data_IF_011287390148
#
_entry.id   IF_011287390148
#
_cell.length_a   1.000
_cell.length_b   1.000
_cell.length_c   1.000
_cell.angle_alpha   90.00
_cell.angle_beta   90.00
_cell.angle_gamma   90.00
#
_symmetry.space_group_name_H-M   'P 1'
#
loop_
_entity.id
_entity.type
_entity.pdbx_description
1 polymer ?
#
# COMPACT_ATOMS: atom_id res chain seq x y z
N UNK A 1 -55.42 -50.47 -1.90
CA UNK A 1 -54.35 -50.09 -1.40
C UNK A 1 -53.72 -49.39 -2.08
N UNK A 2 -53.90 -47.85 -2.89
CA UNK A 2 -52.80 -46.84 -3.22
C UNK A 2 -52.00 -46.68 -2.36
N UNK A 3 -50.32 -47.53 -3.14
CA UNK A 3 -49.25 -46.61 -2.77
C UNK A 3 -49.14 -44.99 -3.33
N UNK A 4 -48.85 -44.08 -2.46
CA UNK A 4 -48.55 -42.56 -2.86
C UNK A 4 -46.92 -42.51 -2.65
N UNK A 5 -46.74 -42.44 -3.94
CA UNK A 5 -44.96 -41.89 -4.31
C UNK A 5 -44.81 -40.64 -4.26
N UNK A 6 -44.38 -40.23 -2.58
CA UNK A 6 -43.63 -39.06 -2.33
C UNK A 6 -42.61 -38.37 -2.65
N UNK A 7 -42.67 -37.81 -3.88
CA UNK A 7 -41.11 -37.36 -4.65
C UNK A 7 -41.26 -36.10 -3.94
N UNK A 8 -40.16 -36.17 -2.99
CA UNK A 8 -39.52 -34.71 -2.29
C UNK A 8 -38.19 -33.98 -3.63
N UNK A 9 -39.33 -32.89 -3.64
CA UNK A 9 -38.45 -31.54 -4.82
C UNK A 9 -37.40 -30.96 -4.00
N UNK A 10 -36.12 -30.90 -3.28
CA UNK A 10 -35.21 -30.05 -2.97
C UNK A 10 -35.38 -28.88 -3.89
N UNK A 11 -35.62 -27.79 -3.49
CA UNK A 11 -35.80 -26.80 -4.74
C UNK A 11 -34.64 -26.17 -2.90
N UNK A 12 -33.43 -26.28 -3.85
CA UNK A 12 -32.24 -25.57 -3.32
C UNK A 12 -32.75 -23.67 -3.31
N UNK A 13 -33.07 -23.19 -2.92
CA UNK A 13 -33.22 -22.06 -2.50
C UNK A 13 -31.68 -21.34 -1.92
N UNK A 14 -31.17 -20.93 -2.98
CA UNK A 14 -29.89 -20.36 -3.03
C UNK A 14 -30.57 -18.75 -3.05
N UNK A 15 -30.74 -18.42 -2.25
CA UNK A 15 -30.42 -16.68 -1.69
C UNK A 15 -29.41 -16.18 -0.96
N UNK A 16 -28.81 -15.42 -2.08
CA UNK A 16 -27.66 -14.73 -1.58
C UNK A 16 -28.41 -14.05 -0.58
N UNK A 17 -27.63 -13.45 0.90
CA UNK A 17 -27.97 -12.92 1.82
C UNK A 17 -27.62 -11.21 1.71
N UNK A 18 -28.25 -10.47 0.83
CA UNK A 18 -28.38 -9.54 0.46
C UNK A 18 -28.48 -8.63 1.90
N UNK A 19 -29.06 -9.01 2.54
CA UNK A 19 -29.32 -8.04 3.95
C UNK A 19 -28.70 -8.06 5.17
N UNK A 20 -26.97 -8.39 4.97
CA UNK A 20 -26.54 -7.83 6.45
C UNK A 20 -25.33 -7.05 5.67
N UNK A 21 -24.34 -6.94 4.55
CA UNK A 21 -23.43 -6.38 3.72
C UNK A 21 -23.48 -4.59 4.23
N UNK A 22 -24.67 -3.81 3.98
CA UNK A 22 -24.87 -2.33 3.59
C UNK A 22 -25.07 -1.67 5.30
N UNK A 23 -25.54 -2.45 6.29
CA UNK A 23 -25.07 -1.77 7.52
C UNK A 23 -23.73 -2.09 7.87
N UNK A 24 -22.96 -3.07 7.78
CA UNK A 24 -21.73 -3.40 8.34
C UNK A 24 -20.94 -2.24 7.31
N UNK A 25 -20.72 -2.38 5.98
CA UNK A 25 -20.49 -1.11 5.35
C UNK A 25 -20.30 0.72 5.82
N UNK A 26 -21.68 1.04 6.27
CA UNK A 26 -22.02 2.12 6.33
C UNK A 26 -21.42 2.81 7.93
N UNK A 27 -21.23 1.57 8.89
CA UNK A 27 -20.54 1.65 9.97
C UNK A 27 -18.94 1.99 9.74
N UNK A 28 -18.34 0.78 9.04
CA UNK A 28 -17.09 0.96 8.41
C UNK A 28 -16.65 2.29 7.93
N UNK A 29 -17.48 2.57 6.98
CA UNK A 29 -16.95 3.71 6.41
C UNK A 29 -16.89 4.98 7.35
N UNK A 30 -18.05 5.09 8.71
CA UNK A 30 -18.62 6.60 9.38
C UNK A 30 -16.78 6.24 9.92
N UNK A 31 -16.55 4.90 10.38
CA UNK A 31 -15.47 5.00 11.44
C UNK A 31 -14.19 5.45 10.99
N UNK A 32 -14.18 5.17 9.28
CA UNK A 32 -12.71 6.11 8.99
C UNK A 32 -12.98 7.18 7.68
N UNK A 33 -14.21 7.67 8.17
CA UNK A 33 -14.82 9.24 7.57
C UNK A 33 -13.88 10.17 8.49
N UNK A 34 -13.15 11.11 7.85
CA UNK A 34 -12.66 12.37 8.57
C UNK A 34 -13.80 12.92 9.61
N UNK A 35 -13.29 13.62 11.06
CA UNK A 35 -14.09 13.82 11.29
C UNK A 35 -13.97 15.02 11.78
N UNK A 36 -13.36 16.06 11.07
CA UNK A 36 -13.21 17.63 10.82
C UNK A 36 -13.28 18.01 9.95
N UNK A 37 -13.27 19.47 9.81
CA UNK A 37 -13.22 20.21 8.79
C UNK A 37 -12.72 20.07 7.15
N UNK A 38 -11.50 19.38 7.86
CA UNK A 38 -10.86 19.10 6.14
C UNK A 38 -9.66 17.91 6.29
N UNK A 39 -9.69 17.05 5.41
CA UNK A 39 -8.80 16.55 5.77
C UNK A 39 -7.71 16.55 4.32
N UNK A 40 -6.48 16.37 5.09
CA UNK A 40 -4.88 16.53 4.20
C UNK A 40 -4.13 15.34 4.10
N UNK A 41 -4.25 15.24 3.22
CA UNK A 41 -3.38 14.15 2.25
C UNK A 41 -1.99 14.43 1.99
N UNK A 42 -1.33 13.69 2.24
CA UNK A 42 0.18 14.13 1.87
C UNK A 42 0.79 12.81 1.64
N UNK A 43 1.15 12.45 0.79
CA UNK A 43 1.22 10.83 0.10
C UNK A 43 2.66 10.99 -0.83
N UNK A 44 3.79 9.93 -0.04
CA UNK A 44 4.58 9.15 -0.44
C UNK A 44 4.55 7.59 -0.79
N UNK A 45 5.00 7.22 -1.87
CA UNK A 45 5.10 5.51 -1.84
C UNK A 45 3.61 5.49 -2.75
N UNK A 46 3.53 3.79 -3.14
CA UNK A 46 2.34 3.68 -3.48
C UNK A 46 1.22 3.03 -2.93
N UNK A 47 1.43 2.46 -1.68
CA UNK A 47 0.64 1.93 -0.60
C UNK A 47 -0.71 2.72 0.06
N UNK A 48 0.35 4.37 0.44
CA UNK A 48 -0.14 5.26 0.71
C UNK A 48 -1.33 5.81 0.13
N UNK A 49 -0.73 6.19 -1.87
CA UNK A 49 -1.41 6.69 -2.28
C UNK A 49 -2.99 5.86 -2.82
N UNK A 50 -2.61 4.30 -3.18
CA UNK A 50 -3.77 3.33 -3.28
C UNK A 50 -5.16 3.73 -2.11
N UNK A 51 -4.61 3.82 -0.84
CA UNK A 51 -5.47 3.96 0.21
C UNK A 51 -5.93 5.23 0.66
N UNK A 52 -5.44 6.41 0.10
CA UNK A 52 -5.95 8.13 -0.28
C UNK A 52 -6.86 7.86 -1.07
N UNK A 53 -6.46 7.09 -2.48
CA UNK A 53 -7.24 7.30 -3.30
C UNK A 53 -8.36 6.68 -3.27
N UNK A 54 -8.73 5.55 -2.88
CA UNK A 54 -9.82 5.27 -2.33
C UNK A 54 -10.60 5.50 -0.95
N UNK A 55 -9.95 6.11 -0.10
CA UNK A 55 -10.99 6.73 0.90
C UNK A 55 -11.47 7.88 0.76
N UNK A 56 -11.09 8.76 -0.09
CA UNK A 56 -11.18 9.88 -1.21
C UNK A 56 -12.50 9.74 -1.71
N UNK A 57 -12.88 8.89 -2.07
CA UNK A 57 -14.14 8.13 -3.03
C UNK A 57 -15.13 8.17 -2.00
N UNK A 58 -15.18 7.80 -0.71
CA UNK A 58 -15.91 7.56 0.40
C UNK A 58 -16.86 8.34 1.44
N UNK A 59 -16.45 9.72 1.43
CA UNK A 59 -16.98 10.97 1.66
C UNK A 59 -16.73 12.07 1.12
N UNK A 60 -17.22 12.94 1.64
CA UNK A 60 -17.58 14.34 1.03
C UNK A 60 -16.90 15.64 1.79
N UNK A 61 -16.11 15.27 2.87
CA UNK A 61 -15.11 16.25 3.48
C UNK A 61 -14.33 16.54 2.53
N UNK A 62 -14.93 18.53 2.69
CA UNK A 62 -13.29 19.22 1.52
C UNK A 62 -11.65 18.73 2.04
N UNK A 63 -11.15 18.56 0.87
CA UNK A 63 -9.65 17.72 1.22
C UNK A 63 -8.82 18.76 0.40
N UNK A 64 -8.09 18.19 0.66
CA UNK A 64 -6.45 18.63 -0.29
C UNK A 64 -5.58 17.28 0.05
N UNK A 65 -5.49 17.00 -1.67
CA UNK A 65 -4.08 16.24 -1.71
C UNK A 65 -2.72 16.75 -2.24
N UNK A 66 -1.58 16.12 -1.85
CA UNK A 66 -0.40 16.53 -2.21
C UNK A 66 0.34 14.50 -2.33
N UNK A 67 0.53 14.68 -3.71
CA UNK A 67 1.47 13.20 -3.93
C UNK A 67 2.73 13.45 -4.95
N UNK A 68 3.79 12.75 -4.05
CA UNK A 68 5.05 12.83 -4.70
C UNK A 68 4.63 12.23 -5.88
N UNK A 69 4.41 11.16 -5.69
CA UNK A 69 3.91 10.50 -6.99
C UNK A 69 2.73 10.47 -8.29
N UNK A 70 2.69 11.78 -8.83
CA UNK A 70 1.74 12.37 -9.67
C UNK A 70 1.66 11.86 -10.90
N UNK A 71 2.49 10.95 -11.19
CA UNK A 71 2.49 9.91 -12.48
C UNK A 71 1.58 9.33 -12.48
N UNK A 72 0.90 8.96 -11.17
CA UNK A 72 0.15 7.62 -10.84
C UNK A 72 -1.50 8.02 -11.12
N UNK A 73 -1.14 9.53 -11.01
CA UNK A 73 -2.79 10.04 -10.39
C UNK A 73 -3.02 10.56 -12.02
N UNK A 74 -4.80 10.14 -12.79
CA UNK A 74 -4.84 11.13 -13.41
C UNK A 74 -6.11 12.00 -12.67
N UNK A 75 -5.80 13.81 -12.79
CA UNK A 75 -5.68 14.37 -11.61
C UNK A 75 -7.28 14.42 -12.22
N UNK A 76 -7.74 14.71 -13.58
CA UNK A 76 -8.80 15.06 -14.18
C UNK A 76 -10.29 14.12 -13.15
N UNK A 77 -9.79 12.81 -12.63
CA UNK A 77 -10.96 12.03 -11.79
C UNK A 77 -11.13 12.46 -10.60
N UNK A 78 -10.51 13.36 -9.90
CA UNK A 78 -10.02 13.91 -8.45
C UNK A 78 -11.86 13.51 -8.37
N UNK A 79 -12.54 13.27 -7.28
CA UNK A 79 -14.00 13.84 -6.77
C UNK A 79 -13.69 15.16 -6.49
N UNK A 80 -15.03 15.90 -6.38
CA UNK A 80 -14.79 17.22 -6.83
C UNK A 80 -14.88 17.80 -5.38
N UNK A 81 -14.98 17.65 -4.09
CA UNK A 81 -14.91 17.50 -2.81
C UNK A 81 -13.01 17.74 -2.86
N UNK A 82 -12.22 17.20 -3.27
CA UNK A 82 -11.00 17.15 -3.12
C UNK A 82 -10.01 18.22 -3.90
N UNK A 83 -9.51 18.41 -3.46
CA UNK A 83 -8.22 19.81 -4.10
C UNK A 83 -6.75 19.68 -4.53
N UNK A 84 -6.36 19.05 -5.55
CA UNK A 84 -4.75 18.94 -5.63
C UNK A 84 -4.14 19.84 -5.58
N UNK A 85 -2.74 20.21 -4.76
CA UNK A 85 -2.28 20.63 -4.57
C UNK A 85 -0.60 20.81 -5.13
N UNK A 86 -0.12 22.09 -6.15
CA UNK A 86 1.07 21.26 -7.11
C UNK A 86 2.32 21.79 -6.53
N UNK A 87 2.88 21.31 -5.62
CA UNK A 87 4.09 21.25 -5.05
C UNK A 87 5.41 19.68 -5.77
N UNK A 88 5.80 20.10 -6.52
CA UNK A 88 6.98 19.14 -7.21
C UNK A 88 7.82 18.38 -6.40
N UNK A 89 8.25 19.72 -5.40
CA UNK A 89 8.86 19.56 -4.33
C UNK A 89 8.05 20.49 -3.20
N UNK A 90 7.89 20.04 -2.27
CA UNK A 90 7.69 20.58 -0.64
C UNK A 90 8.32 21.69 -0.28
N UNK A 91 9.38 22.11 -0.74
CA UNK A 91 10.24 23.35 -0.82
C UNK A 91 9.74 24.32 -1.87
N UNK A 92 8.35 24.47 -2.60
CA UNK A 92 7.73 25.11 -3.35
C UNK A 92 6.82 25.94 -2.44
N UNK A 93 6.12 25.17 -1.25
CA UNK A 93 5.78 25.89 -0.50
C UNK A 93 4.04 26.20 -0.73
N UNK A 94 3.27 25.78 -2.15
CA UNK A 94 2.33 26.25 -2.03
C UNK A 94 1.08 25.16 -1.36
N UNK A 95 1.70 24.20 -0.35
CA UNK A 95 0.85 23.07 0.46
C UNK A 95 0.83 23.86 1.68
N UNK A 96 1.70 24.42 2.21
CA UNK A 96 2.02 25.37 3.52
C UNK A 96 1.06 26.91 3.17
N UNK A 97 1.09 27.45 2.08
CA UNK A 97 -0.01 28.72 1.93
C UNK A 97 -1.59 28.04 1.94
N UNK A 98 -1.77 27.50 1.65
CA UNK A 98 -3.72 26.23 1.07
C UNK A 98 -3.58 26.02 2.67
N UNK A 99 -2.48 25.43 3.42
CA UNK A 99 -2.58 25.12 4.57
C UNK A 99 -3.32 26.40 5.88
N UNK A 100 -1.90 27.34 5.45
CA UNK A 100 -1.90 28.71 6.46
C UNK A 100 -3.35 29.34 6.06
N UNK A 101 -4.01 29.19 4.68
CA UNK A 101 -5.54 30.47 4.30
C UNK A 101 -6.44 29.58 5.44
N UNK A 102 -6.12 27.60 5.16
CA UNK A 102 -7.71 27.01 5.96
C UNK A 102 -7.50 27.63 7.25
N UNK A 103 -6.03 27.75 7.72
CA UNK A 103 -5.91 27.52 9.66
C UNK A 103 -6.14 29.44 9.56
N UNK A 104 -6.35 30.02 9.23
CA UNK A 104 -7.07 31.05 9.30
C UNK A 104 -8.63 31.65 10.00
N UNK A 105 -9.21 30.42 9.85
CA UNK A 105 -10.60 30.16 10.59
C UNK A 105 -9.44 29.62 11.79
N UNK A 106 -9.47 30.37 13.27
CA UNK A 106 -9.09 29.54 14.07
C UNK A 106 -10.20 28.31 15.00
N UNK A 107 -11.15 28.14 14.08
CA UNK A 107 -11.92 27.06 14.82
C UNK A 107 -11.77 25.63 13.83
N UNK A 108 -11.60 25.86 12.65
CA UNK A 108 -11.23 24.59 11.82
C UNK A 108 -10.12 23.94 12.37
N UNK A 109 -10.07 22.20 12.38
CA UNK A 109 -9.30 21.23 12.35
C UNK A 109 -9.10 20.68 11.38
N UNK A 110 -8.40 19.92 11.04
CA UNK A 110 -7.72 19.03 10.20
C UNK A 110 -7.51 17.41 10.59
N UNK A 111 -8.30 16.83 9.90
CA UNK A 111 -7.55 15.09 9.58
C UNK A 111 -6.17 15.06 8.77
N UNK A 112 -5.36 14.72 8.95
CA UNK A 112 -4.16 14.63 8.17
C UNK A 112 -3.39 13.02 7.91
N UNK A 113 -3.94 12.72 6.50
CA UNK A 113 -3.27 11.67 6.34
C UNK A 113 -1.83 11.66 5.61
N UNK A 114 -1.15 10.58 6.24
CA UNK A 114 0.63 11.76 6.33
C UNK A 114 1.26 10.07 5.98
N UNK A 115 2.24 9.75 4.92
CA UNK A 115 2.96 8.60 4.91
C UNK A 115 3.93 8.93 6.29
N UNK A 116 4.25 7.71 7.02
CA UNK A 116 5.20 7.77 7.94
C UNK A 116 6.39 7.54 8.00
N UNK A 117 6.88 7.53 6.91
CA UNK A 117 8.27 7.92 6.53
C UNK A 117 8.78 9.16 6.46
N UNK A 118 8.00 10.20 6.38
CA UNK A 118 7.62 11.55 6.14
C UNK A 118 6.89 12.49 7.64
N UNK A 119 6.52 11.41 8.35
CA UNK A 119 5.76 12.37 9.54
C UNK A 119 6.28 13.32 10.54
N UNK A 120 7.97 13.42 11.03
CA UNK A 120 7.55 13.73 12.05
C UNK A 120 8.25 15.37 10.96
N UNK A 121 8.94 15.45 10.12
CA UNK A 121 8.84 16.34 8.85
C UNK A 121 7.91 17.21 8.56
N UNK A 122 6.99 16.60 7.83
CA UNK A 122 5.71 17.19 7.33
C UNK A 122 4.91 18.17 8.64
N UNK A 123 4.48 17.13 9.67
CA UNK A 123 3.99 17.56 11.15
C UNK A 123 4.55 18.86 11.65
N UNK A 124 5.64 18.47 11.68
CA UNK A 124 6.67 19.86 12.35
C UNK A 124 6.72 21.30 11.13
N UNK A 125 6.67 20.74 10.01
CA UNK A 125 6.90 22.03 9.11
C UNK A 125 5.21 22.77 8.70
N UNK A 126 4.42 21.66 8.49
CA UNK A 126 3.54 22.11 7.51
C UNK A 126 1.93 22.96 8.90
N UNK A 127 2.39 21.97 10.07
CA UNK A 127 1.38 22.58 11.30
C UNK A 127 2.04 22.86 12.23
N UNK A 128 2.92 22.42 12.84
CA UNK A 128 3.74 23.69 14.32
C UNK A 128 4.08 24.62 14.07
N UNK A 129 5.31 24.45 12.73
CA UNK A 129 5.83 25.81 12.66
C UNK A 129 4.77 27.47 12.13
N UNK A 130 3.97 27.61 11.68
CA UNK A 130 3.07 28.10 11.25
C UNK A 130 1.88 28.31 12.10
N UNK A 131 2.04 27.58 13.58
CA UNK A 131 1.16 27.92 14.76
C UNK A 131 -0.53 27.00 14.57
N UNK A 132 -0.46 26.07 14.08
CA UNK A 132 -1.55 25.11 14.22
C UNK A 132 -1.33 24.59 15.93
N UNK A 133 -2.13 24.32 16.53
CA UNK A 133 -2.18 23.68 17.85
C UNK A 133 -2.20 22.11 17.79
N UNK A 134 -1.84 21.10 18.45
CA UNK A 134 -2.08 20.00 18.32
C UNK A 134 -3.42 19.40 18.52
N UNK A 135 -4.12 20.79 19.31
CA UNK A 135 -5.28 20.05 19.66
C UNK A 135 -6.56 20.49 18.42
N UNK A 136 -5.82 20.92 16.97
CA UNK A 136 -6.82 21.08 15.85
C UNK A 136 -6.34 20.27 15.01
N UNK A 137 -5.24 18.64 15.16
CA UNK A 137 -5.23 18.30 14.30
C UNK A 137 -5.36 16.74 14.93
N UNK A 138 -6.11 15.52 14.02
CA UNK A 138 -6.32 13.94 14.12
C UNK A 138 -5.01 13.61 13.35
N UNK A 139 -4.22 12.51 14.00
CA UNK A 139 -3.26 12.04 12.19
C UNK A 139 -3.55 10.60 12.20
N UNK A 140 -3.87 10.71 11.27
CA UNK A 140 -3.23 9.17 10.56
C UNK A 140 -2.17 8.94 10.16
N UNK A 141 -1.52 7.98 10.46
CA UNK A 141 -0.09 7.93 10.06
C UNK A 141 -0.43 6.87 8.91
N UNK A 142 0.04 6.63 7.64
CA UNK A 142 -0.19 6.01 6.53
C UNK A 142 1.58 4.90 5.78
N UNK A 143 1.16 3.75 6.39
CA UNK A 143 2.57 2.82 6.30
C UNK A 143 2.78 2.95 4.64
N UNK A 144 4.19 3.25 4.53
CA UNK A 144 4.87 3.47 2.63
C UNK A 144 4.83 1.87 2.47
N UNK A 145 5.00 0.51 4.02
CA UNK A 145 4.76 -0.64 3.10
C UNK A 145 6.39 -1.04 3.52
N UNK A 146 7.26 -1.55 2.60
CA UNK A 146 8.38 -2.34 2.86
C UNK A 146 9.48 -1.28 3.98
N UNK A 147 9.15 0.07 3.51
CA UNK A 147 10.51 1.06 4.17
C UNK A 147 10.05 1.02 5.42
N UNK A 148 9.12 1.31 6.07
CA UNK A 148 8.11 1.02 7.40
C UNK A 148 9.33 0.04 8.10
N UNK A 149 8.64 -1.32 7.15
CA UNK A 149 9.46 -2.78 8.20
C UNK A 149 10.91 -2.55 8.05
N UNK A 150 11.42 -2.36 6.75
CA UNK A 150 12.75 -2.65 6.78
C UNK A 150 13.14 -1.62 8.10
N UNK A 151 12.72 -0.47 8.32
CA UNK A 151 13.21 0.42 9.29
C UNK A 151 13.32 -0.26 10.88
N UNK A 152 12.36 -0.86 10.49
CA UNK A 152 12.04 -1.21 12.02
C UNK A 152 13.35 -2.36 12.96
N UNK A 153 13.26 -3.12 11.62
CA UNK A 153 13.86 -4.09 11.86
C UNK A 153 15.82 -3.84 12.29
N UNK A 154 15.86 -2.83 11.16
CA UNK A 154 17.35 -2.02 10.96
C UNK A 154 17.46 -1.22 12.47
N UNK A 155 16.54 -0.76 13.02
CA UNK A 155 16.66 -0.11 13.99
C UNK A 155 16.11 -0.46 15.74
N UNK A 156 15.57 -1.55 15.88
CA UNK A 156 14.78 -2.55 16.77
C UNK A 156 15.09 -3.70 16.79
N UNK A 157 15.23 -4.19 16.45
CA UNK A 157 15.77 -6.24 15.90
C UNK A 157 17.13 -6.49 15.78
N UNK A 158 18.00 -5.42 14.86
CA UNK A 158 18.92 -5.98 14.22
C UNK A 158 20.12 -5.66 15.31
N UNK A 159 19.85 -4.64 16.29
CA UNK A 159 20.67 -4.62 17.50
C UNK A 159 19.75 -4.03 18.84
N UNK A 160 19.09 -5.15 19.16
CA UNK A 160 18.42 -4.97 20.05
C UNK A 160 18.69 -4.58 21.30
N UNK A 161 20.45 -4.65 21.58
CA UNK A 161 20.71 -4.14 22.51
C UNK A 161 20.73 -2.84 22.77
N UNK A 162 20.67 -1.91 21.86
CA UNK A 162 20.39 -0.35 22.05
C UNK A 162 18.64 -0.18 21.83
N UNK A 163 17.81 -0.88 21.48
CA UNK A 163 16.87 -0.87 20.49
C UNK A 163 15.97 0.29 21.79
N UNK A 164 15.56 -0.06 22.70
CA UNK A 164 15.57 0.38 23.60
C UNK A 164 15.24 1.63 24.35
N UNK A 165 17.29 1.80 24.45
CA UNK A 165 17.29 3.17 24.67
C UNK A 165 17.21 4.58 23.65
N UNK A 166 17.57 3.68 22.41
CA UNK A 166 17.08 4.47 21.24
C UNK A 166 15.64 4.90 20.94
N UNK A 167 14.79 4.30 21.24
CA UNK A 167 13.09 4.44 21.11
C UNK A 167 13.20 5.90 22.13
N UNK A 168 13.32 5.19 23.36
CA UNK A 168 13.40 6.08 24.50
C UNK A 168 14.12 7.74 23.78
N UNK A 169 14.88 7.97 23.66
CA UNK A 169 15.41 8.92 23.16
C UNK A 169 15.17 9.48 21.83
N UNK A 170 14.59 8.64 20.95
CA UNK A 170 13.88 9.19 19.67
C UNK A 170 12.25 9.85 20.47
N UNK A 171 11.68 9.10 21.61
CA UNK A 171 10.53 9.63 22.03
C UNK A 171 10.82 11.01 22.65
N UNK A 172 11.77 11.05 23.71
CA UNK A 172 12.02 12.25 24.72
C UNK A 172 12.44 13.45 23.15
N UNK A 173 12.76 12.70 22.42
CA UNK A 173 13.13 13.99 20.81
C UNK A 173 11.89 14.60 20.77
N UNK A 174 10.93 13.58 19.98
CA UNK A 174 9.65 13.99 19.71
C UNK A 174 8.73 15.09 20.49
N UNK A 175 8.43 14.84 21.82
CA UNK A 175 8.17 14.99 22.73
C UNK A 175 8.37 16.62 22.87
N UNK A 176 9.78 16.67 22.92
CA UNK A 176 10.30 17.89 22.64
C UNK A 176 10.18 18.96 21.60
N UNK A 177 10.41 18.57 20.19
CA UNK A 177 9.52 19.01 19.11
C UNK A 177 8.29 19.52 18.88
N UNK A 178 7.56 18.44 19.60
CA UNK A 178 6.18 18.57 19.30
C UNK A 178 5.76 19.80 20.55
N UNK A 179 6.06 19.92 21.50
CA UNK A 179 5.76 20.80 23.06
C UNK A 179 6.28 22.16 23.67
N UNK A 180 7.65 22.18 23.11
CA UNK A 180 8.70 23.08 23.27
C UNK A 180 9.05 23.94 22.57
N UNK A 181 7.88 25.12 22.19
CA UNK A 181 8.12 26.09 21.01
C UNK A 181 9.51 26.77 21.28
N UNK A 182 10.20 26.77 22.10
CA UNK A 182 11.76 27.59 22.42
C UNK A 182 12.48 26.42 21.33
N UNK A 183 12.55 25.20 20.23
CA UNK A 183 13.18 24.93 19.53
C UNK A 183 13.28 25.51 18.33
N UNK A 184 13.96 26.70 18.94
CA UNK A 184 13.81 27.92 17.61
C UNK A 184 15.79 28.06 17.84
N UNK A 185 16.42 27.79 16.42
CA UNK A 185 17.27 27.86 15.74
C UNK A 185 19.11 26.63 16.26
N UNK A 186 18.43 25.88 16.35
CA UNK A 186 19.64 24.77 16.44
C UNK A 186 19.74 23.21 15.96
N UNK A 187 18.54 22.49 16.31
CA UNK A 187 18.02 21.43 16.50
C UNK A 187 16.68 20.54 15.55
N UNK A 188 16.38 21.51 14.60
CA UNK A 188 14.83 20.97 14.12
C UNK A 188 15.35 19.38 14.04
N UNK A 189 14.33 18.34 14.31
CA UNK A 189 14.91 17.36 13.39
C UNK A 189 14.99 17.32 12.19
N UNK A 190 15.72 17.11 12.03
CA UNK A 190 16.52 17.08 10.63
C UNK A 190 15.28 16.81 9.71
N UNK A 191 15.15 17.42 8.50
CA UNK A 191 14.31 17.10 7.46
C UNK A 191 14.54 15.48 7.02
N UNK A 192 13.33 15.07 6.85
CA UNK A 192 13.24 13.82 6.31
C UNK A 192 13.88 12.47 7.28
N UNK A 193 13.99 13.18 8.56
CA UNK A 193 14.33 11.99 9.55
C UNK A 193 13.19 10.66 9.99
N UNK A 194 13.22 9.42 8.91
CA UNK A 194 12.52 8.42 8.87
C UNK A 194 12.90 7.90 10.32
N UNK A 195 13.50 8.38 11.24
CA UNK A 195 14.17 7.24 12.26
C UNK A 195 13.07 7.66 13.55
N UNK A 196 12.70 8.69 13.40
CA UNK A 196 11.24 9.26 14.55
C UNK A 196 9.97 8.47 14.32
N UNK A 197 9.51 8.18 13.34
CA UNK A 197 7.93 7.71 12.70
C UNK A 197 7.18 6.98 13.90
N UNK A 198 7.95 6.04 14.86
CA UNK A 198 7.49 5.16 15.64
C UNK A 198 7.19 5.98 17.24
N UNK A 199 8.06 6.86 17.14
CA UNK A 199 7.87 7.92 18.35
C UNK A 199 6.72 8.77 18.43
N UNK A 200 6.18 9.50 16.80
CA UNK A 200 5.39 10.21 16.36
C UNK A 200 4.15 9.52 16.56
N UNK A 201 3.48 8.21 16.29
CA UNK A 201 2.90 7.35 16.48
C UNK A 201 2.53 7.08 18.10
N UNK A 202 3.17 7.59 19.06
CA UNK A 202 2.90 7.31 20.63
C UNK A 202 2.93 8.54 21.37
N UNK A 203 3.99 9.93 20.70
CA UNK A 203 4.08 10.78 21.53
C UNK A 203 2.77 12.22 21.16
N UNK A 204 1.88 11.51 19.71
CA UNK A 204 1.13 12.37 19.33
C UNK A 204 -0.16 12.04 20.38
N UNK A 205 -1.42 13.42 20.62
CA UNK A 205 -2.22 13.22 21.33
C UNK A 205 -3.44 12.02 20.65
N UNK A 206 -3.69 12.75 19.45
CA UNK A 206 -4.59 11.63 18.37
C UNK A 206 -4.25 11.51 17.26
N UNK A 207 -3.24 10.40 17.24
CA UNK A 207 -2.96 9.41 15.87
C UNK A 207 -3.32 8.33 15.99
N UNK A 208 -3.31 7.97 14.48
CA UNK A 208 -4.05 6.20 14.59
C UNK A 208 -2.63 5.93 13.34
N UNK A 209 -1.79 5.06 13.46
CA UNK A 209 -0.91 4.15 12.88
C UNK A 209 -1.90 3.04 11.54
N UNK A 210 -1.71 3.16 10.55
CA UNK A 210 -2.09 1.95 10.01
C UNK A 210 -0.93 1.46 8.96
N UNK A 211 -0.99 -0.14 9.52
CA UNK A 211 0.12 -0.83 9.00
C UNK A 211 -0.48 -1.84 7.65
N UNK A 212 0.27 -2.65 6.69
CA UNK A 212 -0.11 -3.31 5.91
C UNK A 212 -0.79 -4.45 6.48
N UNK A 213 -1.39 -5.43 5.65
CA UNK A 213 -2.36 -6.34 6.33
C UNK A 213 -1.99 -7.03 8.01
N UNK A 214 -0.98 -7.06 7.82
CA UNK A 214 -0.21 -8.30 9.18
C UNK A 214 0.63 -7.06 9.75
N UNK A 215 0.28 -6.98 11.30
CA UNK A 215 1.57 -6.87 11.86
C UNK A 215 1.86 -8.11 12.48
N UNK A 216 2.10 -9.58 12.06
CA UNK A 216 3.07 -9.85 11.39
C UNK A 216 4.01 -9.45 10.54
N UNK A 217 5.33 -9.65 10.35
CA UNK A 217 6.07 -8.91 9.79
C UNK A 217 6.72 -8.21 10.91
N UNK A 218 6.18 -7.61 11.64
CA UNK A 218 6.60 -7.08 13.43
C UNK A 218 6.82 -8.40 13.98
N UNK A 219 7.60 -8.43 15.09
CA UNK A 219 8.05 -9.16 16.32
C UNK A 219 6.78 -8.74 17.29
N UNK A 220 5.96 -9.51 17.41
CA UNK A 220 4.73 -9.32 18.56
C UNK A 220 5.41 -8.86 19.82
N UNK A 221 6.36 -9.46 20.17
CA UNK A 221 6.58 -9.29 21.51
C UNK A 221 8.24 -8.49 21.84
N UNK A 222 7.18 -7.11 20.62
CA UNK A 222 9.09 -6.12 20.95
C UNK A 222 8.30 -4.87 21.83
N UNK A 223 8.72 -3.99 22.99
CA UNK A 223 8.13 -3.38 23.72
C UNK A 223 7.89 -2.30 22.82
N UNK A 224 8.16 -1.69 21.93
CA UNK A 224 8.31 -1.26 21.02
C UNK A 224 6.75 -1.38 20.01
N UNK A 225 6.34 -2.47 19.70
CA UNK A 225 5.07 -2.92 18.66
C UNK A 225 4.24 -2.46 19.46
N UNK A 226 4.16 -3.14 21.37
CA UNK A 226 2.94 -3.12 22.17
C UNK A 226 2.47 -1.45 22.93
N UNK A 227 3.93 -0.45 22.29
CA UNK A 227 3.46 1.17 23.03
C UNK A 227 3.17 1.45 21.48
N UNK A 228 3.06 1.45 20.32
CA UNK A 228 2.45 2.12 19.14
C UNK A 228 0.68 1.96 19.04
N UNK A 229 0.26 3.16 18.58
CA UNK A 229 -1.18 3.07 18.88
C UNK A 229 -1.71 2.74 17.23
N UNK A 230 -1.11 1.51 17.04
CA UNK A 230 -1.12 0.83 15.70
C UNK A 230 -2.86 0.13 15.24
N UNK A 231 -2.84 -0.04 13.77
CA UNK A 231 -4.40 -0.52 13.38
C UNK A 231 -3.57 -1.21 11.85
N UNK A 232 -4.52 -2.55 11.54
CA UNK A 232 -4.45 -2.79 10.44
C UNK A 232 -5.05 -2.36 9.49
N UNK A 233 -4.47 -2.05 8.28
CA UNK A 233 -4.73 -0.99 7.47
C UNK A 233 -5.72 -1.75 5.90
N UNK A 234 -7.45 -1.53 6.66
CA UNK A 234 -8.18 -2.43 5.70
C UNK A 234 -8.14 -2.80 4.52
N UNK A 235 -6.98 -2.94 3.44
CA UNK A 235 -6.66 -2.60 2.60
C UNK A 235 -7.98 -3.42 1.21
N UNK A 236 -8.38 -4.31 1.52
CA UNK A 236 -9.25 -4.70 0.83
C UNK A 236 -10.16 -4.86 1.06
N UNK A 237 -11.00 -4.88 2.04
CA UNK A 237 -11.98 -3.99 3.09
C UNK A 237 -12.63 -2.75 2.56
N UNK A 238 -11.65 -1.52 2.38
CA UNK A 238 -11.78 -0.54 1.01
C UNK A 238 -12.14 -0.40 0.05
N UNK A 239 -11.91 -1.17 -0.76
CA UNK A 239 -11.71 -1.78 -1.90
C UNK A 239 -13.47 -2.29 -2.18
N UNK A 240 -13.04 -3.08 -1.37
CA UNK A 240 -15.12 -3.78 -1.25
C UNK A 240 -16.12 -2.97 -0.47
N UNK A 241 -15.98 -2.31 -0.24
CA UNK A 241 -16.80 -0.99 0.42
C UNK A 241 -17.16 0.14 -0.28
N UNK A 242 -16.26 0.25 -1.54
CA UNK A 242 -16.47 1.18 -2.88
C UNK A 242 -17.51 0.74 -3.40
N UNK A 243 -18.83 1.27 -3.92
CA UNK A 243 -19.91 1.42 -4.82
C UNK A 243 -19.07 1.01 -6.70
N UNK A 244 -19.76 0.17 -7.00
CA UNK A 244 -19.12 -0.11 -8.39
C UNK A 244 -18.67 1.33 -9.43
N UNK A 245 -19.36 2.66 -8.95
CA UNK A 245 -19.19 3.86 -9.81
C UNK A 245 -17.96 4.25 -8.91
N UNK A 246 -17.83 4.22 -7.09
CA UNK A 246 -16.59 4.75 -6.62
C UNK A 246 -15.42 4.19 -7.32
N UNK A 247 -15.74 2.58 -7.47
CA UNK A 247 -14.42 1.34 -7.97
C UNK A 247 -13.93 2.22 -9.35
N UNK A 248 -15.33 2.20 -10.44
CA UNK A 248 -14.40 2.77 -11.40
C UNK A 248 -13.78 4.01 -11.56
N UNK A 249 -14.57 5.29 -10.78
CA UNK A 249 -13.95 6.50 -10.24
C UNK A 249 -12.28 6.16 -9.60
N UNK A 250 -12.51 5.39 -8.90
CA UNK A 250 -10.81 5.07 -8.13
C UNK A 250 -9.94 4.57 -9.26
N UNK A 251 -10.15 3.41 -10.35
CA UNK A 251 -9.93 3.20 -11.20
C UNK A 251 -9.15 4.03 -12.70
N UNK A 252 -9.86 4.63 -12.89
CA UNK A 252 -9.67 5.81 -13.58
C UNK A 252 -8.38 6.66 -12.80
N UNK A 253 -8.71 7.29 -11.83
CA UNK A 253 -7.64 8.28 -10.98
C UNK A 253 -6.80 7.68 -10.63
N UNK A 254 -6.40 6.56 -10.82
CA UNK A 254 -5.20 5.47 -10.77
C UNK A 254 -4.60 4.57 -12.27
N UNK A 255 -5.32 5.58 -13.31
CA UNK A 255 -4.94 5.33 -14.91
C UNK A 255 -5.16 3.97 -15.33
N UNK A 256 -6.03 3.04 -14.13
CA UNK A 256 -6.38 1.41 -14.62
C UNK A 256 -7.42 1.18 -15.34
N UNK A 257 -7.24 0.63 -16.74
CA UNK A 257 -8.74 0.33 -17.67
C UNK A 257 -8.85 -0.98 -17.28
N UNK A 258 -9.86 -1.37 -16.28
CA UNK A 258 -10.33 -2.48 -16.14
C UNK A 258 -10.71 -3.53 -17.51
N UNK A 259 -11.32 -2.64 -18.17
CA UNK A 259 -12.12 -3.50 -19.28
C UNK A 259 -10.43 -4.17 -20.28
N UNK A 260 -9.72 -2.84 -20.01
CA UNK A 260 -8.93 -4.05 -21.16
C UNK A 260 -7.89 -4.78 -20.29
N UNK A 261 -8.16 -5.28 -19.03
CA UNK A 261 -6.89 -5.66 -18.39
C UNK A 261 -7.85 -7.15 -18.38
N UNK A 262 -9.27 -7.03 -18.32
CA UNK A 262 -10.26 -8.46 -18.47
C UNK A 262 -10.37 -9.20 -19.78
N UNK A 263 -10.52 -7.91 -20.96
CA UNK A 263 -10.07 -8.60 -22.30
C UNK A 263 -8.91 -9.31 -23.00
N UNK A 264 -7.66 -9.22 -21.73
CA UNK A 264 -6.25 -9.61 -22.04
C UNK A 264 -6.33 -10.95 -21.10
N UNK A 265 -6.41 -10.70 -19.96
CA UNK A 265 -6.68 -11.94 -18.91
C UNK A 265 -7.82 -12.55 -18.73
N UNK A 266 -8.76 -12.71 -19.48
CA UNK A 266 -9.80 -13.44 -19.30
C UNK A 266 -10.24 -13.39 -20.27
N UNK A 267 -9.86 -13.76 -21.92
CA UNK A 267 -10.73 -14.29 -22.78
C UNK A 267 -11.41 -15.63 -22.70
N UNK A 268 -12.54 -15.02 -23.23
CA UNK A 268 -13.79 -15.78 -23.39
C UNK A 268 -13.39 -17.53 -24.05
N UNK A 269 -12.51 -17.43 -25.13
CA UNK A 269 -12.09 -18.65 -25.55
C UNK A 269 -10.74 -19.45 -24.97
N UNK A 270 -10.31 -19.19 -23.60
CA UNK A 270 -9.43 -19.91 -22.88
C UNK A 270 -9.90 -20.96 -21.66
N UNK A 271 -8.95 -21.78 -21.50
CA UNK A 271 -8.96 -21.87 -20.28
C UNK A 271 -8.50 -22.52 -19.75
N UNK A 272 -6.87 -21.55 -19.72
CA UNK A 272 -6.12 -21.06 -18.70
C UNK A 272 -6.05 -20.06 -17.95
N UNK A 273 -5.20 -19.84 -16.88
CA UNK A 273 -5.29 -19.36 -15.63
C UNK A 273 -4.21 -18.62 -15.77
N UNK A 274 -4.47 -17.25 -15.83
CA UNK A 274 -3.80 -16.26 -16.35
C UNK A 274 -3.16 -15.75 -14.80
N UNK A 275 -1.43 -15.88 -15.08
CA UNK A 275 -0.27 -15.34 -13.78
C UNK A 275 0.36 -14.28 -14.24
N UNK A 276 0.39 -13.40 -13.49
CA UNK A 276 1.30 -12.44 -13.38
C UNK A 276 2.89 -12.74 -12.49
N UNK A 277 3.69 -12.49 -13.36
CA UNK A 277 5.17 -12.44 -13.22
C UNK A 277 5.49 -11.19 -12.67
N UNK A 278 5.98 -10.65 -11.02
CA UNK A 278 6.63 -10.04 -10.92
C UNK A 278 8.02 -9.11 -11.06
N UNK A 279 8.71 -8.94 -12.00
CA UNK A 279 9.50 -8.49 -12.03
C UNK A 279 10.70 -7.68 -10.82
N UNK A 280 12.16 -8.38 -11.17
CA UNK A 280 12.99 -7.00 -10.04
C UNK A 280 14.13 -6.72 -11.17
N UNK A 281 15.06 -5.86 -10.93
CA UNK A 281 15.65 -5.93 -11.27
C UNK A 281 17.58 -5.67 -10.59
N UNK A 282 18.49 -5.83 -11.23
CA UNK A 282 19.97 -6.00 -10.95
C UNK A 282 20.81 -5.57 -12.30
N UNK A 283 22.22 -5.31 -11.63
CA UNK A 283 23.33 -4.64 -12.56
C UNK A 283 24.08 -6.00 -13.22
N UNK A 284 24.78 -6.54 -13.65
CA UNK A 284 25.74 -7.30 -13.73
C UNK A 284 27.38 -6.86 -13.71
N UNK A 285 28.19 -7.50 -13.32
CA UNK A 285 29.43 -6.83 -13.14
C UNK A 285 30.33 -5.97 -14.40
N UNK A 286 29.32 -5.92 -15.44
CA UNK A 286 29.86 -4.71 -16.23
C UNK A 286 28.93 -3.21 -16.42
N UNK A 287 27.94 -3.09 -15.36
CA UNK A 287 26.76 -2.17 -15.39
C UNK A 287 25.54 -2.49 -15.93
N UNK A 288 25.62 -3.55 -16.97
CA UNK A 288 24.36 -3.64 -17.54
C UNK A 288 23.06 -4.21 -16.95
N UNK A 289 21.83 -3.29 -16.89
CA UNK A 289 20.40 -3.75 -15.91
C UNK A 289 20.42 -5.44 -16.79
N UNK A 290 19.82 -6.70 -15.48
CA UNK A 290 19.40 -7.27 -15.92
C UNK A 290 18.02 -8.10 -14.84
N UNK A 291 17.11 -8.74 -14.68
CA UNK A 291 15.87 -8.63 -14.10
C UNK A 291 16.65 -9.53 -12.76
N UNK A 292 17.42 -10.27 -12.86
CA UNK A 292 18.51 -11.76 -12.02
C UNK A 292 19.40 -12.31 -13.24
N UNK A 293 20.20 -12.61 -12.30
CA UNK A 293 21.43 -13.43 -12.68
C UNK A 293 20.90 -15.04 -12.79
N UNK A 294 19.99 -15.76 -12.70
CA UNK A 294 19.29 -16.50 -12.61
C UNK A 294 17.84 -16.65 -13.15
N UNK A 295 17.75 -15.36 -14.23
CA UNK A 295 16.17 -15.06 -14.78
C UNK A 295 16.40 -16.60 -15.52
N UNK A 296 16.80 -17.27 -16.63
CA UNK A 296 16.64 -18.26 -17.15
C UNK A 296 16.04 -19.33 -16.36
N UNK A 297 17.15 -19.76 -15.41
CA UNK A 297 16.60 -20.63 -14.26
C UNK A 297 15.22 -21.26 -13.54
N UNK A 298 15.11 -19.85 -13.20
CA UNK A 298 13.72 -19.47 -12.60
C UNK A 298 12.77 -19.69 -13.04
N UNK A 299 12.85 -19.03 -14.72
CA UNK A 299 11.26 -18.74 -14.97
C UNK A 299 11.26 -19.96 -15.97
N UNK A 300 12.29 -20.84 -16.33
CA UNK A 300 11.88 -22.59 -17.13
C UNK A 300 11.59 -23.11 -16.00
N UNK A 301 11.94 -23.70 -14.25
CA UNK A 301 11.55 -24.02 -13.53
C UNK A 301 10.18 -23.64 -13.51
N UNK A 302 10.01 -22.68 -13.11
CA UNK A 302 8.42 -22.22 -12.44
C UNK A 302 7.47 -22.47 -13.61
N UNK A 303 7.63 -22.50 -15.02
CA UNK A 303 6.94 -23.14 -16.14
C UNK A 303 6.76 -24.05 -16.26
N UNK A 304 7.82 -25.43 -16.20
CA UNK A 304 7.92 -26.30 -15.95
C UNK A 304 6.95 -27.11 -14.42
N UNK A 305 7.15 -26.33 -13.49
CA UNK A 305 6.26 -26.57 -12.26
C UNK A 305 4.64 -26.13 -12.02
N UNK A 306 4.80 -25.11 -13.00
CA UNK A 306 2.98 -24.89 -13.17
C UNK A 306 2.20 -25.77 -14.14
N UNK A 307 2.99 -25.99 -15.42
CA UNK A 307 2.68 -26.77 -16.41
C UNK A 307 1.57 -25.79 -17.41
N UNK A 308 0.98 -26.39 -18.52
CA UNK A 308 0.53 -25.41 -19.60
C UNK A 308 -0.75 -25.36 -19.54
N UNK A 309 -1.37 -25.55 -17.95
CA UNK A 309 -2.86 -24.76 -17.95
C UNK A 309 -2.66 -23.59 -17.28
N UNK A 310 -1.31 -22.61 -17.47
CA UNK A 310 -0.97 -21.12 -17.34
C UNK A 310 -0.78 -20.53 -18.72
N UNK A 311 -1.21 -19.01 -18.51
CA UNK A 311 -1.05 -18.04 -19.31
C UNK A 311 0.10 -17.44 -18.61
N UNK A 312 1.25 -17.39 -18.92
CA UNK A 312 2.13 -16.05 -17.75
C UNK A 312 2.68 -14.57 -18.84
N UNK A 313 2.06 -13.78 -17.67
CA UNK A 313 2.46 -12.35 -17.92
C UNK A 313 3.59 -11.68 -17.14
N UNK A 314 4.21 -10.69 -17.72
CA UNK A 314 5.30 -9.96 -16.91
C UNK A 314 5.39 -8.35 -16.29
N UNK A 315 4.89 -8.21 -15.42
CA UNK A 315 5.30 -6.56 -15.06
C UNK A 315 6.71 -6.33 -14.37
N UNK A 316 7.37 -5.65 -15.29
CA UNK A 316 8.90 -5.71 -14.31
C UNK A 316 8.92 -4.36 -13.67
N UNK A 317 10.10 -4.26 -12.54
CA UNK A 317 10.53 -3.27 -11.89
C UNK A 317 10.42 -1.97 -12.62
N UNK A 318 9.66 -0.95 -12.28
CA UNK A 318 10.19 0.51 -13.06
C UNK A 318 11.42 1.02 -13.64
N UNK A 319 12.49 0.50 -13.11
CA UNK A 319 13.72 0.73 -13.63
C UNK A 319 14.18 -0.23 -15.02
N UNK A 320 13.23 -1.49 -14.93
CA UNK A 320 13.97 -1.88 -15.79
C UNK A 320 12.29 -3.08 -16.48
N UNK A 321 11.27 -2.11 -17.12
CA UNK A 321 9.71 -2.84 -16.93
C UNK A 321 9.64 -4.02 -17.75
N UNK A 322 10.51 -3.84 -18.62
CA UNK A 322 10.44 -5.34 -19.63
C UNK A 322 11.70 -6.31 -19.47
N UNK A 323 12.52 -5.58 -18.63
CA UNK A 323 13.53 -6.79 -18.97
C UNK A 323 14.63 -6.38 -20.19
N UNK A 324 16.08 -6.75 -20.43
CA UNK A 324 16.58 -6.37 -20.93
C UNK A 324 16.41 -6.96 -22.46
N UNK A 325 16.63 -6.83 -23.74
CA UNK A 325 16.84 -7.52 -24.78
C UNK A 325 16.49 -9.33 -24.63
N UNK A 326 17.99 -9.84 -24.14
CA UNK A 326 17.65 -11.34 -24.10
C UNK A 326 16.69 -11.73 -23.16
N UNK A 327 16.21 -11.16 -22.10
CA UNK A 327 15.31 -11.85 -21.42
C UNK A 327 13.99 -11.42 -21.87
N UNK A 328 13.49 -10.17 -23.00
CA UNK A 328 12.65 -10.11 -23.52
C UNK A 328 12.76 -11.29 -24.64
N UNK A 329 13.43 -11.66 -25.33
CA UNK A 329 13.41 -12.39 -26.37
C UNK A 329 13.22 -13.97 -25.53
N UNK A 330 13.78 -14.26 -24.49
CA UNK A 330 13.86 -15.51 -23.35
C UNK A 330 11.80 -15.77 -23.02
N UNK A 331 11.40 -14.54 -22.71
CA UNK A 331 10.34 -14.53 -22.23
C UNK A 331 9.20 -14.31 -23.53
N UNK A 332 9.22 -14.04 -24.72
CA UNK A 332 8.99 -14.50 -25.88
C UNK A 332 8.75 -15.76 -26.27
N UNK A 333 10.12 -16.37 -26.07
CA UNK A 333 10.24 -17.62 -26.91
C UNK A 333 9.73 -18.24 -25.65
N UNK A 334 9.36 -18.45 -24.58
CA UNK A 334 8.39 -19.04 -23.65
C UNK A 334 7.04 -18.78 -23.34
N UNK A 335 6.88 -18.02 -24.59
CA UNK A 335 5.21 -17.58 -24.41
C UNK A 335 4.56 -16.74 -23.86
N UNK A 336 5.55 -15.90 -22.72
CA UNK A 336 4.68 -14.48 -22.29
C UNK A 336 4.15 -13.52 -22.68
N UNK A 337 3.53 -13.46 -21.95
CA UNK A 337 2.26 -12.24 -23.37
C UNK A 337 2.46 -10.91 -22.66
N UNK A 338 1.49 -10.02 -22.74
CA UNK A 338 1.94 -8.17 -22.72
C UNK A 338 0.66 -8.02 -22.12
N UNK A 339 1.05 -7.53 -20.83
CA UNK A 339 -0.15 -6.67 -19.93
C UNK A 339 -0.42 -5.25 -20.38
N UNK A 340 -1.82 -4.96 -20.74
CA UNK A 340 -1.77 -3.60 -21.33
C UNK A 340 -1.44 -2.68 -19.89
N UNK A 341 -0.85 -1.48 -20.22
CA UNK A 341 -1.26 -0.44 -19.73
C UNK A 341 -0.02 -0.49 -18.49
N UNK A 342 1.60 -0.51 -18.36
CA UNK A 342 2.12 -0.93 -16.87
C UNK A 342 2.54 0.41 -16.01
N UNK A 343 1.57 1.18 -16.62
CA UNK A 343 2.35 2.58 -15.57
C UNK A 343 1.44 2.80 -13.92
N UNK A 344 0.36 1.68 -13.50
CA UNK A 344 -0.22 2.07 -12.46
C UNK A 344 0.66 1.09 -11.39
N UNK A 345 0.31 1.60 -9.82
CA UNK A 345 0.85 0.24 -8.88
C UNK A 345 0.18 -1.08 -9.11
N UNK A 346 1.26 -2.07 -8.61
CA UNK A 346 0.98 -3.56 -8.95
C UNK A 346 -0.25 -3.82 -7.82
N UNK A 347 -0.16 -3.03 -6.34
CA UNK A 347 -1.23 -3.76 -5.60
C UNK A 347 -2.88 -3.35 -6.00
N UNK A 348 -2.84 -2.40 -7.06
CA UNK A 348 -4.09 -2.71 -7.80
C UNK A 348 -4.62 -3.78 -8.59
N UNK A 349 -3.90 -4.60 -9.24
CA UNK A 349 -4.69 -5.63 -9.63
C UNK A 349 -4.61 -6.64 -8.32
N UNK A 350 -3.49 -6.63 -7.63
CA UNK A 350 -4.08 -7.42 -6.12
C UNK A 350 -6.08 -7.43 -5.63
N UNK A 351 -6.29 -5.97 -5.99
CA UNK A 351 -7.43 -5.22 -5.49
C UNK A 351 -8.70 -5.94 -6.51
N UNK A 352 -8.49 -5.61 -7.71
CA UNK A 352 -9.53 -5.67 -8.34
C UNK A 352 -9.25 -7.23 -8.64
N UNK A 353 -8.81 -7.61 -8.78
CA UNK A 353 -8.72 -9.37 -9.16
C UNK A 353 -7.87 -10.13 -8.08
N UNK A 354 -8.68 -10.37 -6.97
CA UNK A 354 -8.80 -11.08 -5.80
C UNK A 354 -7.99 -12.31 -6.35
N UNK A 355 -8.56 -13.05 -7.25
CA UNK A 355 -8.11 -14.45 -7.52
C UNK A 355 -7.46 -14.80 -8.38
N UNK A 356 -6.55 -13.53 -8.66
CA UNK A 356 -4.98 -13.35 -9.67
C UNK A 356 -4.15 -13.99 -9.22
N UNK A 357 -3.30 -15.09 -9.72
CA UNK A 357 -1.92 -15.38 -9.14
C UNK A 357 -0.70 -14.83 -9.77
N UNK A 358 -0.45 -14.69 -8.61
CA UNK A 358 1.22 -13.48 -8.99
C UNK A 358 2.22 -14.11 -8.39
N UNK A 359 3.62 -13.85 -8.15
CA UNK A 359 4.23 -14.32 -7.61
C UNK A 359 5.84 -13.50 -8.83
N UNK A 360 7.08 -14.17 -8.40
CA UNK A 360 8.04 -13.67 -9.13
C UNK A 360 9.23 -13.19 -7.77
N UNK A 361 9.97 -12.41 -8.14
CA UNK A 361 10.90 -11.32 -7.60
C UNK A 361 10.84 -11.06 -6.50
N UNK A 362 11.07 -11.25 -5.06
CA UNK A 362 11.08 -10.42 -3.69
C UNK A 362 10.88 -8.82 -3.95
N UNK A 363 9.62 -8.90 -3.66
CA UNK A 363 8.95 -7.65 -3.83
C UNK A 363 7.91 -7.03 -2.68
N UNK A 364 8.10 -5.59 -2.69
CA UNK A 364 7.28 -4.88 -1.48
C UNK A 364 5.79 -5.59 -1.69
N UNK A 365 5.27 -5.46 -3.25
CA UNK A 365 4.27 -5.78 -3.37
C UNK A 365 3.27 -6.91 -2.70
N UNK A 366 4.40 -8.13 -2.60
CA UNK A 366 3.94 -9.37 -2.31
C UNK A 366 3.31 -8.87 -0.59
N UNK A 367 3.60 -8.28 0.52
CA UNK A 367 2.99 -8.03 1.71
C UNK A 367 1.43 -7.22 1.92
N UNK A 368 1.15 -7.26 0.57
CA UNK A 368 -0.44 -7.02 -0.01
C UNK A 368 -1.68 -7.49 -0.82
N UNK A 369 -0.12 -9.18 -1.12
CA UNK A 369 -1.18 -9.76 -1.28
C UNK A 369 -1.72 -11.03 -0.50
N UNK A 370 -2.72 -11.21 -1.03
CA UNK A 370 -3.73 -12.43 -0.03
C UNK A 370 -3.07 -13.52 0.02
N UNK A 371 -3.20 -14.58 1.00
CA UNK A 371 -2.44 -15.46 1.30
C UNK A 371 -2.82 -16.24 0.08
N UNK A 372 -3.44 -16.64 -0.80
CA UNK A 372 -3.91 -17.47 -1.93
C UNK A 372 -3.76 -17.13 -3.50
N UNK A 373 -3.41 -15.58 -3.43
CA UNK A 373 -2.70 -14.84 -4.71
C UNK A 373 -1.55 -15.10 -5.14
N UNK A 374 -0.32 -15.31 -3.71
CA UNK A 374 0.68 -15.67 -3.91
C UNK A 374 1.07 -16.82 -4.22
N UNK A 375 1.44 -17.23 -5.30
CA UNK A 375 1.90 -18.79 -5.43
C UNK A 375 3.49 -18.74 -6.02
N UNK A 376 3.91 -17.86 -6.32
CA UNK A 376 5.36 -18.46 -6.29
C UNK A 376 6.55 -17.46 -5.91
N UNK A 377 7.71 -17.44 -5.16
CA UNK A 377 9.01 -16.62 -5.13
C UNK A 377 10.24 -16.97 -5.87
N UNK A 378 10.90 -16.40 -6.61
CA UNK A 378 11.83 -16.21 -7.77
C UNK A 378 12.98 -16.11 -6.66
N UNK A 379 14.38 -16.68 -6.67
CA UNK A 379 15.58 -16.18 -6.05
C UNK A 379 15.38 -16.05 -4.66
N UNK A 380 16.48 -15.13 -3.93
CA UNK A 380 16.68 -15.06 -2.89
C UNK A 380 15.38 -13.51 -1.91
N UNK A 381 15.01 -14.06 -0.84
CA UNK A 381 14.26 -13.63 -0.03
C UNK A 381 15.29 -11.81 0.24
N UNK A 382 15.16 -10.80 0.00
CA UNK A 382 16.02 -9.88 0.33
C UNK A 382 15.73 -9.10 1.22
N UNK A 383 13.68 -8.78 1.07
CA UNK A 383 13.23 -7.92 1.88
C UNK A 383 12.92 -8.21 3.12
N UNK A 384 13.55 -7.16 4.40
CA UNK A 384 12.79 -7.99 5.71
C UNK A 384 11.13 -7.87 5.73
N UNK A 385 10.10 -7.72 5.07
CA UNK A 385 8.84 -7.64 5.61
C UNK A 385 8.61 -9.54 4.69
N UNK A 386 9.21 -9.72 3.42
CA UNK A 386 9.10 -10.66 2.61
C UNK A 386 8.82 -12.12 3.55
N UNK A 387 10.36 -11.82 3.79
CA UNK A 387 11.30 -12.91 4.85
C UNK A 387 10.26 -13.46 6.05
N UNK A 388 10.01 -12.04 6.83
CA UNK A 388 9.02 -12.76 7.92
C UNK A 388 8.02 -13.18 7.65
N UNK A 389 7.54 -12.81 6.45
CA UNK A 389 6.11 -13.03 6.80
C UNK A 389 5.81 -14.84 5.83
N UNK A 390 7.00 -15.00 5.18
CA UNK A 390 7.22 -16.19 4.28
C UNK A 390 8.08 -17.25 5.62
N UNK A 391 8.56 -16.27 6.42
CA UNK A 391 9.28 -17.92 7.59
C UNK A 391 8.23 -17.89 8.69
N UNK A 392 6.92 -17.07 8.45
CA UNK A 392 5.54 -17.36 9.75
C UNK A 392 4.61 -18.12 8.57
N UNK A 393 4.88 -18.55 7.36
CA UNK A 393 4.12 -19.52 6.57
C UNK A 393 2.74 -18.69 6.05
N UNK A 394 2.85 -17.45 6.03
CA UNK A 394 1.77 -16.53 5.09
C UNK A 394 1.24 -17.20 3.64
N UNK A 395 2.34 -17.50 3.21
CA UNK A 395 1.57 -17.99 2.20
C UNK A 395 2.03 -19.37 1.79
N UNK A 396 1.24 -19.95 2.17
CA UNK A 396 1.47 -21.59 2.54
C UNK A 396 1.03 -22.02 0.72
N UNK A 397 0.96 -21.67 -0.18
CA UNK A 397 0.10 -22.23 -1.17
C UNK A 397 1.60 -21.93 -2.16
N UNK A 398 2.81 -20.63 -2.17
CA UNK A 398 3.71 -20.30 -2.14
C UNK A 398 4.68 -21.04 -2.90
N UNK A 399 5.14 -21.54 -3.93
CA UNK A 399 6.93 -22.77 -4.02
C UNK A 399 7.76 -21.40 -4.18
N UNK A 400 9.09 -22.12 -3.52
CA UNK A 400 10.13 -21.32 -3.51
C UNK A 400 11.35 -21.56 -4.76
N UNK A 401 11.49 -21.07 -5.59
CA UNK A 401 12.53 -21.20 -6.66
C UNK A 401 13.72 -20.47 -6.14
N UNK A 402 14.70 -21.35 -6.09
CA UNK A 402 16.11 -20.74 -5.91
C UNK A 402 16.99 -21.41 -6.76
N UNK A 403 17.92 -20.33 -6.96
CA UNK A 403 18.91 -21.04 -7.94
C UNK A 403 20.69 -20.31 -7.86
#
# INVERSE_FOLDING_TARGET
MKRILLIITITIMMIPSIYSIEPERKQFIQLITPKTEYAIYMLWGSLPVLYASMHMQMHDVPSIVWAQRREHFDFSHLPQHVQQVEDLYLREGHLARVIQELARDSSARFTVYLTDTMAGWAILQYFISIGISLDRLDIELLSDGSATTNLYYQQYINDPSAAISRYQLQRQKVRRALYHTTYVNGERLATWDYHYMYAFSTELPRVRYWLPHTTAVFPINSLIHLDMNWFVLPFHTLYDALTNDQKRQFERLLQFNREEFDAVLYTTEESQIPVIMIGAWSTDSNGNRRISATFEQDVKELISRMGKGYRFFFKGHPELPSGNPKEQALMKQLGFETLPNVSFPFELLLLAYPQLIVGGYSSSVFVTANKDQLRFILGSLTTQPVLALHERGMWPLAMHIVH
#
